data_IF_363593817775
#
_entry.id   IF_363593817775
#
_cell.length_a   1.000
_cell.length_b   1.000
_cell.length_c   1.000
_cell.angle_alpha   90.00
_cell.angle_beta   90.00
_cell.angle_gamma   90.00
#
_symmetry.space_group_name_H-M   'P 1'
#
loop_
_entity.id
_entity.type
_entity.pdbx_description
1 polymer ?
#
# COMPACT_ATOMS: atom_id res chain seq x y z
N UNK A 1 3.87 11.96 -4.10
CA UNK A 1 5.66 11.60 -3.39
C UNK A 1 4.55 10.73 -1.84
N UNK A 2 5.23 9.34 -1.76
CA UNK A 2 5.00 8.87 -0.28
C UNK A 2 5.33 8.87 0.45
N UNK A 3 5.20 9.92 1.31
CA UNK A 3 5.69 10.14 2.62
C UNK A 3 4.77 10.11 3.71
N UNK A 4 5.15 9.32 5.00
CA UNK A 4 4.34 9.63 6.24
C UNK A 4 4.51 7.55 6.52
N UNK A 5 3.82 7.64 8.09
CA UNK A 5 3.63 6.13 8.80
C UNK A 5 2.19 6.55 8.66
N UNK A 6 1.63 4.98 8.63
CA UNK A 6 0.10 4.35 9.00
C UNK A 6 0.12 3.20 9.45
N UNK A 7 -0.39 2.99 10.60
CA UNK A 7 -0.59 1.97 11.29
C UNK A 7 -1.81 1.36 10.75
N UNK A 8 -2.01 0.14 9.73
CA UNK A 8 -3.29 -0.25 10.04
C UNK A 8 -3.53 -1.97 10.16
N UNK A 9 -4.51 -2.07 10.10
CA UNK A 9 -5.27 -3.91 10.75
C UNK A 9 -5.44 -4.52 9.39
N UNK A 10 -5.46 -5.71 9.03
CA UNK A 10 -5.82 -6.68 7.89
C UNK A 10 -7.48 -6.39 8.32
N UNK A 11 -8.27 -6.79 7.35
CA UNK A 11 -9.35 -6.92 7.53
C UNK A 11 -9.61 -8.65 7.19
N UNK A 12 -10.73 -8.98 7.34
CA UNK A 12 -10.85 -10.58 7.71
C UNK A 12 -11.12 -11.19 6.15
N UNK A 13 -10.79 -10.58 5.05
CA UNK A 13 -9.93 -10.73 3.64
C UNK A 13 -8.57 -10.88 3.46
N UNK A 14 -7.91 -10.52 4.46
CA UNK A 14 -6.34 -10.03 4.52
C UNK A 14 -6.31 -9.09 3.40
N UNK A 15 -7.21 -7.99 3.54
CA UNK A 15 -6.78 -6.56 2.91
C UNK A 15 -6.42 -5.67 3.75
N UNK A 16 -5.42 -4.67 3.26
CA UNK A 16 -4.90 -3.18 4.01
C UNK A 16 -5.64 -2.10 2.89
N UNK A 17 -6.14 -1.09 3.75
CA UNK A 17 -6.87 0.06 3.48
C UNK A 17 -5.90 1.07 3.07
N UNK A 18 -5.47 1.60 1.47
CA UNK A 18 -4.37 2.49 1.80
C UNK A 18 -4.74 3.97 1.70
N UNK A 19 -4.11 4.99 2.85
CA UNK A 19 -4.75 6.12 3.03
C UNK A 19 -5.09 6.98 2.07
N UNK A 20 -5.93 7.66 2.54
CA UNK A 20 -6.72 7.97 0.85
C UNK A 20 -5.50 9.35 0.07
N UNK A 21 -5.23 10.05 0.79
CA UNK A 21 -4.23 10.94 0.42
C UNK A 21 -3.33 10.28 -0.92
N UNK A 22 -3.19 8.92 -0.91
CA UNK A 22 -2.17 8.38 -1.87
C UNK A 22 -2.74 7.21 -3.00
N UNK A 23 -4.33 7.31 -2.58
CA UNK A 23 -4.97 7.03 -3.92
C UNK A 23 -5.01 7.37 -4.96
N UNK A 24 -5.13 8.65 -5.01
CA UNK A 24 -5.03 9.74 -6.39
C UNK A 24 -3.42 8.89 -6.91
N UNK A 25 -2.60 9.52 -6.77
CA UNK A 25 -0.77 8.65 -7.25
C UNK A 25 -1.01 7.45 -7.58
N UNK A 26 -1.77 6.89 -6.66
CA UNK A 26 -1.38 5.00 -6.75
C UNK A 26 -2.32 4.63 -8.08
N UNK A 27 -3.19 5.16 -8.20
CA UNK A 27 -4.37 4.79 -9.17
C UNK A 27 -5.31 3.87 -8.91
N UNK A 28 -5.84 3.25 -9.67
CA UNK A 28 -6.97 2.02 -9.76
C UNK A 28 -6.25 0.36 -9.26
N UNK A 29 -5.04 0.52 -10.00
CA UNK A 29 -4.09 -0.57 -10.27
C UNK A 29 -3.07 -0.44 -10.14
N UNK A 30 -2.44 -1.35 -8.98
CA UNK A 30 -0.78 -1.11 -8.05
C UNK A 30 -0.19 -2.90 -8.77
N UNK A 31 1.10 -2.48 -8.87
CA UNK A 31 1.83 -3.58 -8.53
C UNK A 31 2.19 -4.10 -7.34
N UNK A 32 1.88 -5.19 -6.79
CA UNK A 32 2.70 -5.17 -5.38
C UNK A 32 4.03 -6.45 -5.47
N UNK A 33 4.96 -6.30 -4.73
CA UNK A 33 6.28 -7.29 -4.76
C UNK A 33 6.48 -7.72 -3.53
N UNK A 34 7.74 -8.47 -3.07
CA UNK A 34 7.68 -8.38 -1.90
C UNK A 34 9.21 -7.52 -1.72
N UNK A 35 9.42 -7.06 -0.81
CA UNK A 35 10.75 -6.08 -0.38
C UNK A 35 11.99 -6.66 0.21
N UNK A 36 12.70 -6.22 0.79
CA UNK A 36 13.53 -6.33 1.92
C UNK A 36 13.08 -6.35 3.57
N UNK A 37 13.36 -7.88 4.33
CA UNK A 37 13.13 -7.46 5.58
C UNK A 37 11.67 -8.40 5.87
N UNK A 38 10.73 -8.69 5.30
CA UNK A 38 9.87 -9.14 5.03
C UNK A 38 8.36 -7.91 4.38
N UNK A 39 8.79 -7.25 4.29
CA UNK A 39 8.30 -6.31 3.42
C UNK A 39 7.74 -6.20 2.58
N UNK A 40 6.69 -5.39 2.06
CA UNK A 40 6.07 -5.38 0.75
C UNK A 40 6.00 -3.98 0.21
N UNK A 41 6.68 -4.19 -1.18
CA UNK A 41 6.79 -2.73 -1.82
C UNK A 41 5.95 -2.65 -3.11
N UNK A 42 5.01 -1.09 -3.22
CA UNK A 42 3.87 -1.01 -3.72
C UNK A 42 4.11 0.17 -4.58
N UNK A 43 3.80 -0.70 -5.87
CA UNK A 43 4.36 0.70 -7.19
C UNK A 43 2.91 1.42 -7.95
N UNK A 44 2.86 2.28 -8.60
CA UNK A 44 1.70 3.12 -9.10
C UNK A 44 2.35 2.34 -10.43
N UNK A 45 1.29 2.09 -11.44
CA UNK A 45 1.33 1.46 -12.60
C UNK A 45 1.87 2.50 -13.68
#
# INVERSE_FOLDING_TARGET
>A
MFLGEYLHIFDSKNRISIPSKFRKDLGRVVVVTRGLDHCLYVYSR
#
